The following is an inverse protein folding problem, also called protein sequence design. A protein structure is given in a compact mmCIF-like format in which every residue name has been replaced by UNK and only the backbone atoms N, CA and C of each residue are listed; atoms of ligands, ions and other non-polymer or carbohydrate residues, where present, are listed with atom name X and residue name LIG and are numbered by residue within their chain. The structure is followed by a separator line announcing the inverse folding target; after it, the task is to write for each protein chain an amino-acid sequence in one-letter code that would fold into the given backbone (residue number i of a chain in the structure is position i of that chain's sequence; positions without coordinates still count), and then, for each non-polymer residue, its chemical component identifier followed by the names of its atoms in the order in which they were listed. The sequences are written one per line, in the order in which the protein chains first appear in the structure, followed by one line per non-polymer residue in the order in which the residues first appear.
data_IF_570870282320
#
_entry.id   IF_570870282320
#
_cell.length_a   1.000
_cell.length_b   1.000
_cell.length_c   1.000
_cell.angle_alpha   90.00
_cell.angle_beta   90.00
_cell.angle_gamma   90.00
#
_symmetry.space_group_name_H-M   'P 1'
#
loop_
_entity.id
_entity.type
_entity.pdbx_description
1 polymer ?
#
# COMPACT_ATOMS: atom_id res chain seq x y z
N UNK A 1 -31.67 9.99 -18.17
CA UNK A 1 -30.69 11.42 -17.72
C UNK A 1 -29.18 11.27 -17.66
N UNK A 2 -28.18 11.37 -18.35
CA UNK A 2 -27.01 10.62 -18.06
C UNK A 2 -26.36 11.39 -17.24
N UNK A 3 -26.03 10.42 -15.74
CA UNK A 3 -25.52 11.12 -14.80
C UNK A 3 -24.18 11.44 -14.85
N UNK A 4 -23.49 12.92 -14.07
CA UNK A 4 -22.61 13.51 -13.44
C UNK A 4 -21.46 12.65 -12.81
N UNK A 5 -20.96 11.56 -13.53
CA UNK A 5 -20.03 10.49 -12.78
C UNK A 5 -18.06 11.29 -13.37
N UNK A 6 -17.73 12.01 -12.96
CA UNK A 6 -16.85 12.42 -12.83
C UNK A 6 -15.79 10.82 -12.94
N UNK A 7 -14.86 10.69 -14.08
CA UNK A 7 -14.51 9.46 -13.96
C UNK A 7 -13.63 8.94 -13.01
N UNK A 8 -13.47 8.37 -11.68
CA UNK A 8 -12.96 7.65 -10.86
C UNK A 8 -11.77 7.62 -11.57
N UNK A 9 -10.85 8.66 -11.42
CA UNK A 9 -8.92 7.85 -11.50
C UNK A 9 -8.41 7.41 -10.88
N UNK A 10 -7.88 6.67 -9.95
CA UNK A 10 -7.76 6.41 -8.71
C UNK A 10 -6.15 5.70 -8.87
N UNK A 11 -4.95 6.33 -8.07
CA UNK A 11 -3.99 5.28 -8.05
C UNK A 11 -4.24 4.29 -6.58
N UNK A 12 -4.51 3.18 -6.77
CA UNK A 12 -4.73 1.99 -5.19
C UNK A 12 -3.30 1.63 -4.83
N UNK A 13 -3.19 1.48 -3.39
CA UNK A 13 -1.93 0.67 -3.50
C UNK A 13 -2.28 0.07 -2.31
N UNK A 14 -1.47 -1.20 -2.32
CA UNK A 14 -1.49 -2.54 -1.46
C UNK A 14 -0.36 -2.59 -0.50
N UNK A 15 0.16 -2.42 0.46
CA UNK A 15 0.98 -3.22 1.60
C UNK A 15 0.61 -4.27 1.29
N UNK A 16 1.34 -5.27 0.93
CA UNK A 16 1.05 -7.02 0.99
C UNK A 16 2.72 -7.16 2.15
N UNK A 17 2.09 -8.21 3.09
CA UNK A 17 3.35 -9.12 3.66
C UNK A 17 3.29 -10.33 2.62
N UNK A 18 5.04 -10.15 2.68
CA UNK A 18 5.52 -11.51 1.81
C UNK A 18 6.09 -12.47 2.77
N UNK A 19 6.93 -12.20 3.80
CA UNK A 19 7.65 -12.96 4.49
C UNK A 19 8.37 -12.11 5.76
N UNK A 20 8.34 -12.25 7.47
CA UNK A 20 9.19 -11.88 8.13
C UNK A 20 10.56 -10.61 7.16
N UNK A 21 10.18 -9.46 8.05
CA UNK A 21 10.81 -8.77 7.30
C UNK A 21 10.81 -8.45 5.79
N UNK A 22 10.08 -8.56 5.01
CA UNK A 22 9.70 -8.20 3.60
C UNK A 22 7.92 -8.04 3.88
N UNK A 23 8.46 -6.53 3.38
CA UNK A 23 6.65 -6.19 3.02
C UNK A 23 7.02 -5.92 1.55
N UNK A 24 6.13 -5.68 0.83
CA UNK A 24 5.78 -4.88 -0.78
C UNK A 24 4.72 -3.84 -1.41
N UNK A 25 5.03 -2.51 -1.71
CA UNK A 25 3.93 -1.89 -2.04
C UNK A 25 3.75 -2.01 -3.62
N UNK A 26 2.99 -2.68 -3.62
CA UNK A 26 2.08 -3.04 -4.54
C UNK A 26 0.94 -1.86 -5.05
N UNK A 27 1.32 -0.91 -6.22
CA UNK A 27 0.07 0.03 -6.84
C UNK A 27 -0.30 -0.41 -8.04
N UNK A 28 -1.43 0.25 -8.33
CA UNK A 28 -2.09 -0.12 -9.36
C UNK A 28 -3.38 1.41 -10.26
N UNK A 29 -2.97 1.62 -11.20
CA UNK A 29 -3.87 2.68 -11.73
C UNK A 29 -5.10 2.04 -12.07
N UNK A 30 -6.28 2.60 -11.74
CA UNK A 30 -8.04 2.69 -12.31
C UNK A 30 -8.69 3.58 -12.25
N UNK A 31 -9.50 3.40 -13.57
CA UNK A 31 -10.49 4.59 -14.09
C UNK A 31 -11.49 3.92 -13.96
N UNK A 32 -12.66 4.63 -13.49
CA UNK A 32 -14.18 4.32 -13.55
C UNK A 32 -14.72 2.93 -12.79
N UNK A 33 -15.21 1.72 -13.20
CA UNK A 33 -15.45 0.89 -12.76
C UNK A 33 -14.34 0.13 -12.15
N UNK A 34 -13.10 0.20 -13.00
CA UNK A 34 -11.71 -0.43 -12.65
C UNK A 34 -11.34 -0.67 -11.68
N UNK A 35 -11.29 1.17 -11.05
CA UNK A 35 -10.57 1.86 -9.71
C UNK A 35 -11.36 1.02 -8.93
N UNK A 36 -12.52 0.97 -9.23
CA UNK A 36 -13.51 0.07 -7.62
C UNK A 36 -13.03 -1.12 -7.62
N UNK A 37 -13.05 -2.25 -8.50
CA UNK A 37 -12.32 -3.27 -8.91
C UNK A 37 -10.81 -3.31 -8.37
N UNK A 38 -9.88 -2.45 -8.39
CA UNK A 38 -8.60 -2.53 -8.03
C UNK A 38 -8.49 -2.83 -6.51
N UNK A 39 -9.53 -1.41 -6.30
CA UNK A 39 -9.53 -1.01 -4.82
C UNK A 39 -10.23 -2.47 -4.22
N UNK A 40 -11.53 -2.81 -4.03
CA UNK A 40 -11.94 -4.03 -3.70
C UNK A 40 -11.09 -4.87 -3.84
N UNK A 41 -10.06 -5.34 -4.66
CA UNK A 41 -9.09 -6.40 -5.14
C UNK A 41 -8.00 -6.48 -4.07
N UNK A 42 -7.84 -5.13 -3.16
CA UNK A 42 -6.57 -4.89 -2.66
C UNK A 42 -7.36 -5.12 -1.04
N UNK A 43 -8.55 -4.60 -0.56
CA UNK A 43 -9.43 -5.01 0.53
C UNK A 43 -9.34 -6.32 0.53
N UNK A 44 -9.27 -7.48 -0.30
CA UNK A 44 -9.79 -8.65 -0.07
C UNK A 44 -8.62 -9.71 -0.55
N UNK A 45 -7.62 -9.09 -0.60
CA UNK A 45 -6.26 -10.06 -0.49
C UNK A 45 -6.01 -10.09 0.51
N UNK A 46 -5.57 -11.84 1.23
CA UNK A 46 -5.66 -11.94 2.48
C UNK A 46 -4.07 -11.55 3.32
N UNK A 47 -3.12 -11.36 2.49
CA UNK A 47 -1.81 -10.72 2.42
C UNK A 47 -1.44 -9.22 2.78
N UNK A 48 -2.85 -8.82 2.19
CA UNK A 48 -2.62 -6.68 2.72
C UNK A 48 -3.01 -6.68 3.99
N UNK A 49 -1.54 -6.00 3.95
CA UNK A 49 -1.38 -4.98 5.59
C UNK A 49 -2.41 -4.22 5.61
N UNK A 50 -2.41 -3.04 5.03
CA UNK A 50 -3.00 -1.67 4.55
C UNK A 50 -3.02 -1.25 3.17
N UNK A 51 -3.84 -0.82 2.92
CA UNK A 51 -4.67 -0.63 1.47
C UNK A 51 -5.08 0.68 1.58
N UNK A 52 -4.83 1.74 0.28
CA UNK A 52 -4.70 3.03 0.04
C UNK A 52 -5.14 3.57 -1.24
N UNK A 53 -6.46 4.52 -1.30
CA UNK A 53 -6.50 5.08 -2.68
C UNK A 53 -6.08 6.94 -2.65
N UNK A 54 -5.74 6.60 -3.48
CA UNK A 54 -4.98 8.32 -3.83
C UNK A 54 -5.41 8.97 -5.13
N UNK A 55 -5.94 9.75 -5.43
CA UNK A 55 -6.05 10.76 -7.05
C UNK A 55 -5.01 10.60 -7.52
N UNK A 56 -4.96 11.09 -9.20
CA UNK A 56 -3.86 11.40 -9.91
C UNK A 56 -2.75 12.38 -9.45
N UNK A 57 -3.27 13.03 -8.45
CA UNK A 57 -2.09 14.60 -7.77
C UNK A 57 -1.57 13.69 -6.47
N UNK A 58 -1.61 12.74 -6.41
CA UNK A 58 -0.98 11.55 -4.75
C UNK A 58 -2.08 11.89 -3.68
N UNK A 59 -2.90 13.07 -3.93
CA UNK A 59 -3.89 13.50 -2.66
C UNK A 59 -4.50 12.25 -2.07
N UNK A 60 -4.29 12.03 -0.64
CA UNK A 60 -4.73 10.52 -0.26
C UNK A 60 -6.22 10.66 0.06
N UNK A 61 -6.87 9.48 -0.51
CA UNK A 61 -8.73 9.95 -0.33
C UNK A 61 -9.83 8.84 0.57
N UNK A 62 -9.25 7.55 0.82
CA UNK A 62 -9.04 6.35 1.38
C UNK A 62 -8.45 5.51 1.90
N UNK A 63 -8.49 4.84 3.13
CA UNK A 63 -7.48 3.51 3.51
C UNK A 63 -7.56 3.13 4.49
N UNK A 64 -7.48 1.73 4.92
CA UNK A 64 -7.62 1.04 6.04
C UNK A 64 -7.19 -0.14 6.37
N UNK A 65 -6.78 -0.72 6.91
CA UNK A 65 -6.30 -1.92 7.80
C UNK A 65 -6.58 -2.94 6.40
N UNK A 66 -5.81 -4.03 5.93
CA UNK A 66 -6.09 -5.32 5.40
C UNK A 66 -6.67 -6.09 5.85
N UNK A 67 -6.84 -7.65 5.38
CA UNK A 67 -7.46 -8.48 6.55
C UNK A 67 -5.70 -9.24 7.29
N UNK A 68 -4.84 -9.02 6.43
CA UNK A 68 -3.18 -9.32 6.21
C UNK A 68 -2.79 -9.04 8.16
N UNK A 69 -3.60 -8.17 8.44
CA UNK A 69 -2.95 -7.10 9.46
C UNK A 69 -2.77 -8.25 11.06
N UNK A 70 -3.51 -9.17 10.83
CA UNK A 70 -3.21 -10.18 12.16
C UNK A 70 -1.84 -10.96 11.79
N UNK A 71 -0.85 -10.80 10.41
CA UNK A 71 0.08 -11.79 10.20
C UNK A 71 1.76 -10.72 10.66
N UNK A 72 1.39 -9.10 11.34
CA UNK A 72 2.59 -8.61 12.05
C UNK A 72 2.40 -8.20 13.31
N UNK A 73 3.16 -7.76 13.95
CA UNK A 73 2.69 -6.97 15.31
C UNK A 73 2.15 -5.19 15.31
N UNK A 74 1.19 -5.14 16.48
CA UNK A 74 0.63 -3.71 16.28
C UNK A 74 1.91 -2.74 16.17
N UNK A 75 3.07 -2.66 16.75
CA UNK A 75 3.92 -1.77 16.19
C UNK A 75 4.09 -1.76 14.81
N UNK A 76 4.03 -2.88 13.86
CA UNK A 76 4.51 -2.39 12.44
C UNK A 76 3.04 -2.18 12.00
N UNK A 77 1.98 -2.03 12.64
CA UNK A 77 0.87 -1.52 12.03
C UNK A 77 0.70 -0.05 11.95
N UNK A 78 1.00 0.53 13.76
CA UNK A 78 1.01 1.45 13.80
C UNK A 78 2.28 2.65 12.82
N UNK A 79 3.48 1.68 12.71
CA UNK A 79 4.02 2.63 11.89
C UNK A 79 3.92 2.63 10.89
N UNK A 80 2.99 1.75 9.90
CA UNK A 80 2.48 1.95 8.63
C UNK A 80 1.28 2.98 8.25
N UNK A 81 0.81 2.97 9.80
CA UNK A 81 -0.25 4.21 9.28
C UNK A 81 0.28 5.55 9.22
N UNK A 82 1.38 5.66 10.13
CA UNK A 82 2.24 7.09 10.19
C UNK A 82 2.99 7.41 8.86
N UNK A 83 3.77 6.12 8.50
CA UNK A 83 4.68 6.74 7.60
C UNK A 83 3.71 6.51 6.14
N UNK A 84 3.04 5.43 5.47
CA UNK A 84 2.43 4.99 4.41
C UNK A 84 2.69 6.48 3.70
N UNK A 85 1.93 7.87 3.77
CA UNK A 85 1.63 9.00 2.84
C UNK A 85 3.17 9.60 2.56
N UNK A 86 4.28 9.25 3.65
CA UNK A 86 5.58 10.02 3.26
C UNK A 86 6.31 9.04 3.02
N UNK A 87 6.13 7.47 2.94
CA UNK A 87 7.41 6.59 2.98
C UNK A 87 7.69 6.68 1.05
N UNK A 88 9.01 6.85 0.92
CA UNK A 88 9.66 6.93 -0.02
C UNK A 88 9.53 5.95 -1.81
N UNK A 89 8.94 4.54 -0.71
CA UNK A 89 8.73 3.89 -1.95
C UNK A 89 7.69 3.81 -1.71
N UNK A 90 6.47 3.88 -1.69
CA UNK A 90 5.32 4.75 -1.44
C UNK A 90 4.61 5.50 -2.55
N UNK A 91 5.89 6.69 -2.25
CA UNK A 91 5.96 7.75 -3.19
C UNK A 91 6.30 7.58 -4.84
N UNK A 92 7.28 6.62 -4.51
CA UNK A 92 8.13 6.11 -6.08
C UNK A 92 6.65 5.49 -6.79
N UNK A 93 5.97 4.50 -6.24
CA UNK A 93 5.03 3.77 -6.83
C UNK A 93 4.02 4.58 -7.02
N UNK A 94 3.66 6.21 -6.70
CA UNK A 94 2.43 6.66 -6.62
C UNK A 94 2.88 7.43 -8.01
N UNK A 95 4.24 8.10 -8.14
CA UNK A 95 4.85 8.91 -8.79
C UNK A 95 4.65 7.98 -10.38
N UNK A 96 5.05 6.25 -10.50
CA UNK A 96 5.39 5.56 -11.71
C UNK A 96 3.88 5.64 -12.38
N UNK A 97 3.15 5.40 -11.48
CA UNK A 97 1.30 5.55 -11.99
C UNK A 97 0.39 6.49 -12.14
N UNK A 98 1.39 7.78 -11.19
CA UNK A 98 0.82 9.49 -12.01
C UNK A 98 1.08 9.48 -13.28
N UNK A 99 2.59 9.50 -13.61
CA UNK A 99 3.53 9.70 -15.22
C UNK A 99 2.52 8.62 -16.00
N UNK A 100 1.91 7.87 -15.59
CA UNK A 100 1.56 6.69 -16.78
C UNK A 100 2.58 5.71 -17.43
N UNK A 101 3.95 6.02 -16.90
CA UNK A 101 4.62 4.75 -17.74
C UNK A 101 4.42 3.08 -17.38
N UNK A 102 3.63 3.18 -16.83
CA UNK A 102 2.97 1.69 -16.07
C UNK A 102 1.29 1.68 -15.52
N UNK A 103 0.68 0.86 -16.31
CA UNK A 103 -0.16 0.32 -15.46
C UNK A 103 -0.59 -0.01 -13.68
N UNK A 104 0.45 -0.69 -13.66
CA UNK A 104 0.81 -1.49 -12.11
C UNK A 104 2.96 -1.16 -12.04
N UNK A 105 2.35 -0.98 -10.35
CA UNK A 105 3.71 -1.39 -9.72
C UNK A 105 4.22 -1.89 -8.62
N UNK A 106 5.34 -2.29 -8.85
CA UNK A 106 5.45 -3.10 -7.17
C UNK A 106 6.90 -2.94 -7.10
N UNK A 107 7.15 -2.48 -5.93
CA UNK A 107 8.69 -2.32 -5.35
C UNK A 107 8.72 -3.05 -3.40
N UNK A 108 9.61 -3.27 -3.18
CA UNK A 108 9.77 -3.64 -1.58
C UNK A 108 9.88 -2.74 -0.57
N UNK A 109 8.90 -2.54 0.01
CA UNK A 109 8.72 -1.43 1.29
C UNK A 109 10.16 -1.59 1.93
N UNK A 110 10.78 0.00 1.73
CA UNK A 110 11.68 0.49 1.99
C UNK A 110 11.18 1.21 3.71
N UNK A 111 11.69 0.65 5.13
CA UNK A 111 11.58 1.52 6.01
C UNK A 111 11.96 2.71 6.23
N UNK A 112 11.35 3.59 6.61
CA UNK A 112 12.71 5.23 6.87
C UNK A 112 12.74 5.13 7.96
N UNK A 113 13.92 5.22 8.22
CA UNK A 113 14.87 5.31 9.56
C UNK A 113 14.64 4.29 10.24
N UNK A 114 15.53 2.99 9.61
CA UNK A 114 15.67 1.44 10.39
C UNK A 114 15.70 1.72 12.40
N UNK A 115 14.76 0.90 12.88
CA UNK A 115 15.41 0.56 14.26
C UNK A 115 16.64 -0.39 13.59
N UNK A 116 17.45 -0.42 14.34
CA UNK A 116 18.40 -1.29 14.37
C UNK A 116 17.68 -3.29 14.21
N UNK A 117 18.38 -3.97 13.38
CA UNK A 117 17.78 -5.38 13.63
C UNK A 117 17.85 -5.59 15.40
N UNK A 118 17.07 -5.90 16.16
CA UNK A 118 17.38 -6.67 17.14
C UNK A 118 17.69 -8.00 17.23
N UNK A 119 19.02 -8.10 16.84
CA UNK A 119 19.46 -9.52 17.06
C UNK A 119 18.58 -9.71 18.11
N UNK A 120 17.51 -11.12 17.70
CA UNK A 120 16.86 -11.79 18.97
C UNK A 120 18.16 -12.71 19.26
N UNK A 121 18.55 -12.54 20.03
CA UNK A 121 19.91 -13.38 20.91
C UNK A 121 18.83 -15.01 20.97
N UNK A 122 19.69 -15.59 20.45
CA UNK A 122 19.51 -17.09 20.65
C UNK A 122 19.73 -17.47 22.33
N UNK A 123 18.95 -17.14 23.09
CA UNK A 123 18.76 -17.82 24.48
C UNK A 123 19.29 -19.34 24.57
N UNK A 124 20.71 -19.61 24.28
CA UNK A 124 20.75 -20.82 25.06
C UNK A 124 20.23 -21.60 26.36
N UNK A 125 19.35 -22.65 25.52
CA UNK A 125 19.04 -23.39 26.48
C UNK A 125 19.17 -24.51 25.97
#
# INVERSE_FOLDING_TARGET
MFGLFGSKDWNVIAIIFERKDLYRVNGQRGKGGAAVKCRDGAKTMSRTLFWAVYDQKRAFIEGEMGPGAHLVTPQILQRLKREINTNMTVQQVLGMLEKGETAMAAKPLAWTGYPKVEHVAEDEV
#
